data_IF_308436006097
#
_entry.id   IF_308436006097
#
_cell.length_a   1.000
_cell.length_b   1.000
_cell.length_c   1.000
_cell.angle_alpha   90.00
_cell.angle_beta   90.00
_cell.angle_gamma   90.00
#
_symmetry.space_group_name_H-M   'P 1'
#
loop_
_entity.id
_entity.type
_entity.pdbx_description
1 polymer ?
#
# COMPACT_ATOMS: atom_id res chain seq x y z
N UNK A 1 3.11 -7.25 -23.01
CA UNK A 1 2.63 -7.61 -21.77
C UNK A 1 3.36 -7.96 -20.58
N UNK A 2 3.41 -6.44 -19.93
CA UNK A 2 4.45 -6.55 -19.11
C UNK A 2 3.49 -7.32 -17.75
N UNK A 3 3.73 -8.29 -17.73
CA UNK A 3 3.05 -9.16 -16.33
C UNK A 3 2.88 -8.45 -15.37
N UNK A 4 1.50 -8.48 -14.76
CA UNK A 4 1.00 -7.77 -13.36
C UNK A 4 1.29 -8.14 -12.09
N UNK A 5 2.13 -9.43 -12.24
CA UNK A 5 2.51 -10.07 -11.02
C UNK A 5 4.36 -10.06 -10.96
N UNK A 6 4.86 -9.37 -12.00
CA UNK A 6 6.18 -9.39 -11.48
C UNK A 6 6.55 -8.46 -10.74
N UNK A 7 7.46 -8.88 -10.18
CA UNK A 7 8.10 -8.67 -8.83
C UNK A 7 9.85 -8.13 -9.45
N UNK A 8 10.20 -7.25 -8.58
CA UNK A 8 11.82 -7.53 -8.99
C UNK A 8 12.33 -8.98 -7.91
N UNK A 9 13.72 -8.89 -8.01
CA UNK A 9 14.49 -9.61 -6.73
C UNK A 9 14.02 -9.08 -5.52
N UNK A 10 13.91 -8.50 -4.84
CA UNK A 10 13.42 -7.88 -3.74
C UNK A 10 11.83 -7.89 -3.54
N UNK A 11 11.29 -7.91 -4.29
CA UNK A 11 9.34 -8.58 -4.30
C UNK A 11 8.91 -7.46 -4.32
N UNK A 12 9.26 -6.33 -4.93
CA UNK A 12 9.06 -5.07 -5.62
C UNK A 12 7.98 -5.12 -6.77
N UNK A 13 6.21 -4.73 -6.32
CA UNK A 13 5.99 -5.22 -7.63
C UNK A 13 5.59 -3.63 -8.20
N UNK A 14 5.17 -3.49 -9.30
CA UNK A 14 4.61 -1.64 -10.05
C UNK A 14 3.76 -1.17 -9.18
N UNK A 15 2.90 -1.79 -8.80
CA UNK A 15 1.86 -1.14 -8.01
C UNK A 15 2.57 -0.56 -6.54
N UNK A 16 3.73 -1.34 -6.06
CA UNK A 16 4.30 -0.80 -5.00
C UNK A 16 4.75 0.87 -5.91
N UNK A 17 5.60 0.55 -6.57
CA UNK A 17 6.25 1.62 -7.22
C UNK A 17 4.91 3.38 -7.15
N UNK A 18 3.95 2.92 -7.88
CA UNK A 18 2.98 3.64 -8.34
C UNK A 18 2.62 3.88 -6.61
N UNK A 19 2.47 3.63 -5.93
CA UNK A 19 2.09 3.93 -4.62
C UNK A 19 2.94 4.74 -3.78
N UNK A 20 4.37 4.50 -4.12
CA UNK A 20 4.97 5.47 -3.98
C UNK A 20 5.58 7.01 -4.55
N UNK A 21 5.07 6.65 -5.86
CA UNK A 21 5.01 7.77 -6.60
C UNK A 21 3.82 8.57 -7.26
N UNK A 22 2.82 8.23 -5.63
CA UNK A 22 1.35 8.80 -5.96
C UNK A 22 0.81 8.73 -7.25
N UNK A 23 0.88 7.39 -8.46
CA UNK A 23 0.59 7.71 -9.46
C UNK A 23 -1.25 6.82 -9.52
N UNK A 24 -1.97 7.37 -9.40
CA UNK A 24 -3.12 6.81 -9.31
C UNK A 24 -3.69 6.36 -10.40
N UNK A 25 -3.76 7.19 -11.48
CA UNK A 25 -3.99 6.87 -12.48
C UNK A 25 -3.71 5.36 -13.53
N UNK A 26 -2.26 4.98 -12.80
CA UNK A 26 -1.81 4.33 -13.23
C UNK A 26 -2.12 2.75 -12.35
N UNK A 27 -2.13 2.73 -11.05
CA UNK A 27 -2.41 2.26 -10.23
C UNK A 27 -4.45 1.72 -10.04
N UNK A 28 -5.07 2.42 -11.05
CA UNK A 28 -6.25 2.13 -11.46
C UNK A 28 -5.84 1.03 -12.42
N UNK A 29 -5.79 1.43 -13.48
CA UNK A 29 -5.44 0.46 -14.38
C UNK A 29 -4.84 -0.60 -14.17
N UNK A 30 -4.00 -0.83 -13.46
CA UNK A 30 -3.12 -2.12 -12.93
C UNK A 30 -4.03 -3.24 -11.69
N UNK A 31 -5.25 -2.44 -10.92
CA UNK A 31 -6.03 -2.68 -9.87
C UNK A 31 -7.18 -3.38 -10.77
N UNK A 32 -7.54 -2.36 -12.37
CA UNK A 32 -8.84 -3.31 -12.98
C UNK A 32 -8.06 -4.39 -13.67
N UNK A 33 -6.78 -4.48 -13.84
CA UNK A 33 -6.56 -5.91 -14.62
C UNK A 33 -6.10 -6.83 -13.87
N UNK A 34 -5.95 -6.79 -12.25
CA UNK A 34 -5.93 -8.03 -11.22
C UNK A 34 -4.52 -7.87 -10.92
N UNK A 35 -4.01 -6.91 -10.88
CA UNK A 35 -2.70 -6.83 -10.03
C UNK A 35 -3.39 -6.60 -8.41
N UNK A 36 -2.40 -7.57 -7.98
CA UNK A 36 -2.19 -8.10 -6.32
C UNK A 36 -1.97 -6.85 -5.42
N UNK A 37 -3.08 -5.95 -4.80
CA UNK A 37 -2.33 -5.09 -4.16
C UNK A 37 -1.72 -5.23 -2.39
N UNK A 38 -1.71 -7.20 -2.33
CA UNK A 38 -1.44 -7.51 -1.25
C UNK A 38 0.01 -7.83 -1.15
N UNK A 39 0.32 -8.19 -2.17
CA UNK A 39 2.16 -8.61 -2.49
C UNK A 39 2.90 -8.38 -1.55
N UNK A 40 4.05 -8.32 -0.52
CA UNK A 40 4.76 -8.04 0.06
C UNK A 40 6.02 -7.84 -0.30
N UNK A 41 6.82 -6.51 -0.12
CA UNK A 41 8.01 -6.40 -0.29
C UNK A 41 9.24 -7.07 0.63
N UNK A 42 10.34 -8.07 0.18
CA UNK A 42 10.67 -8.14 0.81
C UNK A 42 12.19 -7.90 1.85
N UNK A 43 11.82 -6.26 1.77
CA UNK A 43 13.01 -5.95 2.46
C UNK A 43 12.34 -5.80 3.97
N UNK A 44 10.60 -5.43 4.43
CA UNK A 44 10.09 -5.04 5.44
C UNK A 44 8.92 -5.90 5.10
N UNK A 45 7.98 -6.57 4.22
CA UNK A 45 7.01 -7.29 4.37
C UNK A 45 6.07 -6.00 3.77
N UNK A 46 5.97 -5.25 3.16
CA UNK A 46 5.17 -4.13 3.05
C UNK A 46 4.12 -4.17 2.24
N UNK A 47 3.15 -4.11 1.90
CA UNK A 47 2.24 -3.65 0.97
C UNK A 47 2.00 -2.47 0.06
N UNK A 48 1.35 -2.36 -1.14
CA UNK A 48 1.29 -1.17 -1.73
C UNK A 48 0.44 -0.20 -1.11
N UNK A 49 -0.27 -1.00 -0.11
CA UNK A 49 -1.17 0.51 0.55
C UNK A 49 -0.19 0.94 1.98
N UNK A 50 1.37 0.35 1.96
CA UNK A 50 2.17 0.86 3.11
C UNK A 50 2.86 1.75 2.55
N UNK A 51 3.23 1.59 1.14
CA UNK A 51 4.45 2.24 0.77
C UNK A 51 3.71 3.49 0.44
N UNK A 52 2.49 3.69 0.03
CA UNK A 52 1.54 5.03 -0.09
C UNK A 52 1.38 5.82 1.16
N UNK A 53 1.20 4.95 2.95
CA UNK A 53 1.26 5.76 3.74
C UNK A 53 2.48 5.94 4.47
N UNK A 54 3.62 5.29 4.28
CA UNK A 54 5.15 5.67 4.44
C UNK A 54 5.76 7.14 3.59
N UNK A 55 4.99 6.95 2.49
CA UNK A 55 5.36 8.03 1.34
C UNK A 55 5.09 9.37 2.12
N UNK A 56 3.79 9.28 2.40
CA UNK A 56 2.71 10.56 2.98
C UNK A 56 1.71 10.92 2.05
N UNK A 57 1.34 9.63 1.03
CA UNK A 57 0.59 9.87 -0.15
C UNK A 57 -0.64 9.75 0.32
N UNK A 58 -2.00 10.96 1.03
CA UNK A 58 -3.55 10.67 1.46
C UNK A 58 -4.00 10.06 0.23
N UNK A 59 -4.36 10.81 -1.38
CA UNK A 59 -5.03 10.62 -1.86
C UNK A 59 -4.78 9.05 -2.35
N UNK A 60 -3.66 8.81 -2.52
CA UNK A 60 -3.38 7.19 -2.95
C UNK A 60 -3.78 6.37 -2.01
N UNK A 61 -3.41 6.35 -0.50
CA UNK A 61 -4.30 5.99 0.84
C UNK A 61 -5.62 5.73 0.38
N UNK A 62 -5.94 6.96 0.41
CA UNK A 62 -8.06 7.02 0.08
C UNK A 62 -8.41 5.89 -0.68
N UNK A 63 -7.71 6.32 -1.96
CA UNK A 63 -8.10 5.79 -3.24
C UNK A 63 -7.79 3.81 -3.78
N UNK A 64 -7.12 3.55 -2.75
CA UNK A 64 -6.58 2.14 -2.25
C UNK A 64 -7.93 1.43 -1.52
N UNK A 65 -7.99 2.66 -0.68
CA UNK A 65 -8.83 1.87 0.43
C UNK A 65 -10.40 1.63 -0.23
N UNK A 66 -10.31 2.91 -0.77
CA UNK A 66 -12.22 2.97 -1.70
C UNK A 66 -12.12 1.82 -2.98
N UNK A 67 -11.12 1.60 -3.18
CA UNK A 67 -10.89 0.14 -4.19
C UNK A 67 -11.17 -1.28 -3.52
N UNK A 68 -11.49 -1.27 -1.99
CA UNK A 68 -11.76 -2.50 -0.82
C UNK A 68 -10.12 -2.91 -1.55
N UNK A 69 -9.13 -2.47 -1.13
CA UNK A 69 -7.94 -2.89 -0.64
C UNK A 69 -8.22 -2.96 1.03
N UNK A 70 -8.02 -4.20 1.77
CA UNK A 70 -7.88 -4.37 3.38
C UNK A 70 -6.73 -3.42 4.03
N UNK A 71 -6.86 -2.41 4.61
CA UNK A 71 -6.00 -1.28 5.60
C UNK A 71 -4.70 -2.55 6.63
N UNK A 72 -5.12 -3.73 6.60
CA UNK A 72 -4.06 -4.30 7.24
C UNK A 72 -4.54 -6.22 7.14
N UNK A 73 -3.75 -6.84 7.11
CA UNK A 73 -4.00 -7.92 6.60
C UNK A 73 -3.34 -8.89 8.47
N UNK A 74 -4.11 -9.92 8.95
CA UNK A 74 -3.79 -10.68 10.20
C UNK A 74 -2.54 -10.81 10.41
N UNK A 75 -1.99 -11.66 9.17
CA UNK A 75 -0.15 -11.71 8.97
C UNK A 75 0.73 -10.64 8.69
N UNK A 76 0.52 -9.67 8.84
CA UNK A 76 1.06 -8.41 8.24
C UNK A 76 2.05 -8.43 9.69
N UNK A 77 3.14 -8.15 9.33
CA UNK A 77 4.83 -7.68 10.57
C UNK A 77 4.16 -5.98 10.97
N UNK A 78 3.78 -6.45 12.60
CA UNK A 78 3.37 -4.93 13.19
C UNK A 78 4.21 -4.13 12.94
N UNK A 79 5.57 -3.75 11.96
CA UNK A 79 6.44 -2.73 12.03
C UNK A 79 5.95 -2.39 10.42
N UNK A 80 5.37 -3.25 9.67
CA UNK A 80 5.35 -3.11 8.37
C UNK A 80 3.59 -3.03 7.54
N UNK A 81 2.45 -2.82 8.80
CA UNK A 81 2.00 -1.98 8.25
C UNK A 81 1.90 -0.64 7.85
N UNK A 82 0.50 -0.38 7.17
CA UNK A 82 0.34 0.82 7.11
C UNK A 82 0.38 2.01 7.80
N UNK A 83 -0.50 1.45 9.05
CA UNK A 83 -0.78 2.30 10.21
C UNK A 83 0.55 2.69 10.39
N UNK A 84 1.40 1.31 10.95
CA UNK A 84 2.69 1.41 11.80
C UNK A 84 3.87 2.70 10.96
N UNK A 85 3.34 2.56 9.64
CA UNK A 85 4.63 3.31 8.52
C UNK A 85 4.22 4.97 8.76
N UNK A 86 2.35 4.79 8.71
CA UNK A 86 1.89 6.40 8.85
C UNK A 86 2.40 6.93 9.86
N UNK A 87 2.50 6.65 11.23
CA UNK A 87 2.56 6.76 12.70
C UNK A 87 4.38 7.11 12.65
N UNK A 88 4.64 6.07 11.92
CA UNK A 88 6.24 6.32 12.12
C UNK A 88 6.76 7.21 11.49
N UNK A 89 6.22 7.98 10.20
CA UNK A 89 7.13 9.08 9.39
C UNK A 89 5.96 10.49 10.13
N UNK A 90 4.94 10.47 11.23
CA UNK A 90 4.39 11.50 11.54
C UNK A 90 3.02 12.16 10.61
N UNK A 91 2.70 11.24 9.62
CA UNK A 91 1.56 11.46 8.68
C UNK A 91 0.57 10.81 9.49
N UNK A 92 0.15 12.18 10.56
CA UNK A 92 -0.89 11.82 11.21
C UNK A 92 -3.00 11.95 10.47
N UNK A 93 -2.56 12.35 9.42
CA UNK A 93 -4.18 12.15 8.73
C UNK A 93 -4.06 11.13 8.11
N UNK A 94 -3.24 10.21 7.48
CA UNK A 94 -3.18 8.85 7.03
C UNK A 94 -3.40 7.83 8.35
N UNK A 95 -2.99 8.15 9.42
CA UNK A 95 -2.88 7.45 10.01
C UNK A 95 -4.34 7.18 11.10
N UNK A 96 -5.12 8.48 10.74
CA UNK A 96 -6.56 8.63 11.08
C UNK A 96 -7.41 7.88 9.83
N UNK A 97 -7.18 8.43 8.72
CA UNK A 97 -8.21 7.49 7.79
C UNK A 97 -8.01 6.15 8.49
N UNK A 98 -6.85 5.61 8.17
CA UNK A 98 -6.61 3.73 8.57
C UNK A 98 -7.29 3.24 9.53
N UNK A 99 -6.85 4.24 10.84
CA UNK A 99 -8.03 4.25 11.85
C UNK A 99 -9.40 4.08 11.84
N UNK A 100 -10.06 4.98 11.21
CA UNK A 100 -11.56 5.35 11.00
C UNK A 100 -11.91 3.88 9.78
N UNK A 101 -11.08 3.53 9.19
CA UNK A 101 -11.30 2.04 8.37
C UNK A 101 -10.83 0.79 8.89
N UNK A 102 -10.46 0.63 9.94
CA UNK A 102 -10.24 -0.44 11.08
C UNK A 102 -8.66 -0.81 10.97
N UNK A 103 -7.48 -0.45 10.67
CA UNK A 103 -6.45 -0.70 10.51
C UNK A 103 -6.15 -1.27 12.02
N UNK A 104 -5.16 -1.61 12.32
CA UNK A 104 -4.15 -2.34 13.01
C UNK A 104 -2.92 -2.00 13.10
N UNK A 105 -2.21 -1.65 13.76
CA UNK A 105 -0.38 -1.14 14.28
C UNK A 105 -0.25 -2.72 14.09
#
# INVERSE_FOLDING_TARGET
>A
PTSLAQHDLFGITQLHLMAAENQIDRASLFLEFGADPYVRDQEYGSTSLAWAARCGHDEMVSFLIETGVKTSLPEDPPWATPLAWAEKRGHQEIAEVLRRNGAIA
#
